data_IF_214914570176
#
_entry.id   IF_214914570176
#
_cell.length_a   1.000
_cell.length_b   1.000
_cell.length_c   1.000
_cell.angle_alpha   90.00
_cell.angle_beta   90.00
_cell.angle_gamma   90.00
#
_symmetry.space_group_name_H-M   'P 1'
#
loop_
_entity.id
_entity.type
_entity.pdbx_description
1 polymer ?
#
# COMPACT_ATOMS: atom_id res chain seq x y z
N UNK A 1 46.65 -43.11 -14.84
CA UNK A 1 45.35 -42.21 -15.21
C UNK A 1 44.42 -41.66 -14.30
N UNK A 2 44.91 -40.74 -12.92
CA UNK A 2 44.20 -40.54 -11.92
C UNK A 2 43.51 -39.29 -12.68
N UNK A 3 41.91 -39.59 -13.00
CA UNK A 3 40.97 -38.03 -12.76
C UNK A 3 40.51 -37.61 -11.31
N UNK A 4 41.28 -36.50 -11.34
CA UNK A 4 41.30 -35.47 -10.68
C UNK A 4 39.54 -34.84 -10.67
N UNK A 5 38.69 -35.41 -9.41
CA UNK A 5 37.26 -34.82 -8.97
C UNK A 5 37.23 -33.47 -8.28
N UNK A 6 37.33 -32.34 -9.35
CA UNK A 6 37.07 -30.92 -8.72
C UNK A 6 35.97 -31.17 -7.58
N UNK A 7 36.26 -31.41 -6.39
CA UNK A 7 34.79 -31.00 -5.54
C UNK A 7 34.59 -29.24 -6.00
N UNK A 8 33.73 -29.47 -6.30
CA UNK A 8 32.86 -27.30 -6.33
C UNK A 8 32.62 -27.55 -4.85
N UNK A 9 33.34 -26.44 -4.12
CA UNK A 9 32.86 -25.99 -3.17
C UNK A 9 31.95 -25.60 -3.32
N UNK A 10 30.58 -25.10 -2.73
CA UNK A 10 29.60 -24.45 -2.46
C UNK A 10 29.91 -23.15 -1.62
N UNK A 11 29.90 -22.06 -2.63
CA UNK A 11 30.12 -20.93 -2.17
C UNK A 11 29.30 -20.14 -1.54
N UNK A 12 29.08 -19.89 -0.37
CA UNK A 12 27.72 -19.04 0.06
C UNK A 12 27.57 -17.63 -0.94
N UNK A 13 26.81 -18.50 -1.53
CA UNK A 13 26.43 -17.04 -2.81
C UNK A 13 25.44 -16.10 -2.00
N UNK A 14 26.23 -14.79 -2.05
CA UNK A 14 25.20 -13.43 -1.84
C UNK A 14 23.87 -14.23 -2.22
N UNK A 15 22.84 -13.44 -1.74
CA UNK A 15 21.78 -13.84 -2.16
C UNK A 15 21.23 -12.62 -3.18
N UNK A 16 21.21 -12.64 -4.74
CA UNK A 16 20.86 -11.17 -5.38
C UNK A 16 19.37 -11.22 -6.17
N UNK A 17 18.86 -9.96 -6.42
CA UNK A 17 17.50 -9.99 -7.33
C UNK A 17 17.61 -8.81 -8.11
N UNK A 18 17.74 -9.76 -9.64
CA UNK A 18 18.58 -9.04 -10.68
C UNK A 18 20.35 -8.63 -10.36
N UNK A 19 20.95 -8.22 -11.34
CA UNK A 19 22.15 -7.41 -10.77
C UNK A 19 22.81 -6.97 -10.30
N UNK A 20 21.96 -5.74 -9.80
CA UNK A 20 22.30 -4.89 -8.94
C UNK A 20 21.72 -5.11 -7.55
N UNK A 21 20.88 -5.89 -6.48
CA UNK A 21 19.88 -5.73 -5.66
C UNK A 21 20.56 -6.77 -4.98
N UNK A 22 21.45 -6.49 -3.55
CA UNK A 22 21.90 -7.79 -3.08
C UNK A 22 20.77 -7.67 -1.52
N UNK A 23 20.26 -8.83 -1.61
CA UNK A 23 19.46 -9.31 -0.27
C UNK A 23 20.06 -9.38 0.89
N UNK A 24 19.48 -8.56 1.98
CA UNK A 24 19.72 -8.43 3.28
C UNK A 24 18.95 -9.50 4.03
N UNK A 25 19.14 -8.70 5.84
CA UNK A 25 18.58 -9.34 6.80
C UNK A 25 16.56 -8.60 6.63
N UNK A 26 16.11 -9.91 7.18
CA UNK A 26 14.64 -9.82 6.95
C UNK A 26 14.44 -8.52 8.04
N UNK A 27 13.35 -7.89 7.50
CA UNK A 27 13.10 -6.24 8.28
C UNK A 27 11.09 -6.71 8.42
N UNK A 28 10.57 -7.63 7.62
CA UNK A 28 9.10 -7.72 7.96
C UNK A 28 8.85 -9.33 7.34
N UNK A 29 7.29 -9.12 8.22
CA UNK A 29 6.89 -10.76 7.44
C UNK A 29 5.37 -9.72 7.35
N UNK A 30 4.89 -9.95 5.67
CA UNK A 30 3.42 -9.91 5.19
C UNK A 30 2.66 -11.66 4.90
N UNK A 31 1.42 -11.27 4.59
CA UNK A 31 0.98 -12.48 4.47
C UNK A 31 0.78 -13.19 3.69
N UNK A 32 1.50 -12.55 2.40
CA UNK A 32 1.94 -13.38 1.11
C UNK A 32 3.53 -13.13 0.76
N UNK A 33 4.31 -13.04 2.08
CA UNK A 33 5.75 -13.55 1.84
C UNK A 33 6.69 -12.64 2.86
N UNK A 34 7.88 -12.08 2.91
CA UNK A 34 8.66 -11.66 3.68
C UNK A 34 9.41 -10.74 3.20
N UNK A 35 9.36 -9.51 3.77
CA UNK A 35 10.40 -8.08 3.42
C UNK A 35 11.55 -8.00 3.93
N UNK A 36 12.82 -8.00 3.29
CA UNK A 36 13.92 -7.83 3.12
C UNK A 36 14.30 -6.64 3.02
N UNK A 37 15.34 -6.44 3.99
CA UNK A 37 16.51 -4.86 3.32
C UNK A 37 17.54 -5.21 2.57
N UNK A 38 17.29 -4.30 1.31
CA UNK A 38 18.08 -4.55 0.19
C UNK A 38 19.66 -3.66 0.19
N UNK A 39 19.81 -4.14 -0.34
CA UNK A 39 21.40 -2.88 -1.44
C UNK A 39 21.22 -3.12 -2.67
N UNK A 40 20.93 -2.04 -3.49
CA UNK A 40 21.59 -1.56 -4.41
C UNK A 40 22.90 -1.10 -4.71
N UNK A 41 23.40 -2.12 -5.51
CA UNK A 41 25.25 -1.99 -5.33
C UNK A 41 25.72 -0.90 -6.36
N UNK A 42 24.95 -0.79 -7.18
CA UNK A 42 24.92 0.74 -8.34
C UNK A 42 25.31 1.78 -7.40
N UNK A 43 24.43 2.59 -7.19
CA UNK A 43 24.06 3.38 -6.51
C UNK A 43 24.67 3.64 -4.62
N UNK A 44 24.47 2.22 -3.47
CA UNK A 44 24.88 2.13 -3.03
C UNK A 44 23.50 2.26 -1.96
N UNK A 45 22.48 2.45 -2.40
CA UNK A 45 21.03 3.18 -1.49
C UNK A 45 20.72 1.38 -1.35
N UNK A 46 20.02 2.05 -0.08
CA UNK A 46 19.24 0.67 0.76
C UNK A 46 17.93 0.84 -0.10
N UNK A 47 17.30 -0.31 -0.24
CA UNK A 47 16.24 -0.69 -0.75
C UNK A 47 15.09 -1.36 0.10
N UNK A 48 13.86 -1.64 -0.26
CA UNK A 48 13.24 -2.93 0.50
C UNK A 48 13.00 -4.07 -0.57
N UNK A 49 12.91 -5.26 0.03
CA UNK A 49 12.66 -6.18 -1.53
C UNK A 49 11.60 -7.37 -0.58
N UNK A 50 10.87 -7.14 -1.15
CA UNK A 50 9.51 -8.10 -0.85
C UNK A 50 9.40 -9.25 -1.60
N UNK A 51 9.31 -10.47 -0.95
CA UNK A 51 9.72 -11.94 -1.47
C UNK A 51 8.81 -12.56 -1.09
N UNK A 52 8.09 -13.10 -2.34
CA UNK A 52 6.93 -14.11 -2.31
C UNK A 52 7.27 -15.49 -3.18
N UNK A 53 6.98 -16.92 -2.48
CA UNK A 53 7.14 -17.86 -3.06
C UNK A 53 6.97 -18.30 -3.90
N UNK A 54 7.68 -18.43 -5.04
CA UNK A 54 7.60 -18.95 -6.55
C UNK A 54 6.17 -20.56 -6.73
N UNK A 55 6.25 -21.20 -5.60
CA UNK A 55 5.10 -22.00 -5.46
C UNK A 55 4.24 -21.61 -4.33
N UNK A 56 3.74 -20.47 -4.07
CA UNK A 56 2.56 -19.63 -3.49
C UNK A 56 1.30 -20.31 -3.91
N UNK A 57 0.70 -20.62 -3.18
CA UNK A 57 -1.22 -21.29 -3.70
C UNK A 57 -1.74 -19.96 -3.77
N UNK A 58 -1.56 -18.82 -3.01
CA UNK A 58 -2.16 -17.08 -3.74
C UNK A 58 -0.96 -16.52 -4.21
N UNK A 59 -0.69 -16.10 -5.41
CA UNK A 59 0.40 -15.48 -5.94
C UNK A 59 -0.42 -13.85 -6.56
N UNK A 60 0.39 -13.60 -5.60
CA UNK A 60 0.12 -11.55 -5.81
C UNK A 60 0.85 -10.69 -6.24
N UNK A 61 1.91 -10.76 -5.94
CA UNK A 61 3.32 -10.07 -6.27
C UNK A 61 3.07 -9.63 -7.53
N UNK A 62 2.99 -10.43 -8.69
CA UNK A 62 2.75 -9.51 -9.85
C UNK A 62 2.16 -8.91 -9.91
N UNK A 63 0.19 -8.95 -9.60
CA UNK A 63 -0.69 -8.35 -10.11
C UNK A 63 -0.24 -7.14 -9.11
N UNK A 64 0.71 -7.25 -7.86
CA UNK A 64 0.56 -6.24 -7.33
C UNK A 64 1.96 -5.12 -8.00
N UNK A 65 2.73 -5.39 -8.47
CA UNK A 65 3.51 -4.86 -9.60
C UNK A 65 2.88 -4.29 -10.65
N UNK A 66 1.83 -4.72 -11.15
CA UNK A 66 1.02 -4.23 -12.44
C UNK A 66 0.25 -3.11 -11.87
N UNK A 67 -0.16 -3.11 -10.27
CA UNK A 67 -0.96 -2.10 -9.56
C UNK A 67 -0.17 -1.29 -9.70
N UNK A 68 0.96 -1.22 -9.28
CA UNK A 68 2.79 0.12 -9.10
C UNK A 68 2.83 0.82 -10.01
N UNK A 69 2.50 -0.13 -11.68
CA UNK A 69 3.12 0.48 -12.94
C UNK A 69 1.70 1.63 -13.37
N UNK A 70 0.45 1.25 -13.12
CA UNK A 70 -0.72 1.93 -12.80
C UNK A 70 -0.16 3.42 -12.37
N UNK A 71 -0.09 3.14 -11.44
CA UNK A 71 0.08 4.32 -10.46
C UNK A 71 1.17 4.84 -10.76
N UNK A 72 2.17 4.54 -12.04
CA UNK A 72 2.79 5.25 -12.46
C UNK A 72 4.48 5.68 -11.77
N UNK A 73 4.64 4.58 -10.83
CA UNK A 73 5.86 4.55 -9.96
C UNK A 73 7.16 4.22 -10.96
N UNK A 74 7.11 4.17 -12.13
CA UNK A 74 8.58 3.84 -13.09
C UNK A 74 8.99 5.29 -13.72
N UNK A 75 7.68 6.24 -13.74
CA UNK A 75 7.69 7.49 -14.60
C UNK A 75 8.60 8.44 -13.76
N UNK A 76 9.39 9.31 -14.69
CA UNK A 76 10.27 10.35 -14.15
C UNK A 76 9.55 11.14 -13.12
N UNK A 77 7.85 11.08 -12.77
CA UNK A 77 7.33 12.23 -11.93
C UNK A 77 6.38 11.25 -10.88
N UNK A 78 6.91 10.32 -10.24
CA UNK A 78 5.87 9.52 -9.55
C UNK A 78 5.74 10.13 -8.69
N UNK A 79 3.99 10.59 -8.67
CA UNK A 79 3.31 11.39 -7.78
C UNK A 79 3.88 11.03 -5.97
N UNK A 80 4.14 11.99 -5.27
CA UNK A 80 4.07 12.12 -3.82
C UNK A 80 2.98 11.27 -2.73
N UNK A 81 3.84 10.23 -2.30
CA UNK A 81 3.09 9.10 -1.63
C UNK A 81 2.76 7.84 -2.55
N UNK A 82 3.26 7.62 -3.32
CA UNK A 82 3.61 6.18 -3.64
C UNK A 82 5.06 6.12 -3.97
N UNK A 83 5.15 4.46 -3.37
CA UNK A 83 6.87 4.48 -3.38
C UNK A 83 7.41 3.98 -4.78
N UNK A 84 8.89 3.94 -5.15
CA UNK A 84 9.01 3.83 -6.00
C UNK A 84 9.44 2.50 -6.58
N UNK A 85 9.03 1.61 -7.05
CA UNK A 85 9.43 0.47 -7.80
C UNK A 85 10.49 0.36 -8.76
N UNK A 86 11.53 -0.37 -8.60
CA UNK A 86 12.61 -0.47 -9.19
C UNK A 86 12.73 -1.63 -10.13
N UNK A 87 12.46 -2.84 -9.78
CA UNK A 87 12.86 -3.75 -10.64
C UNK A 87 11.25 -4.99 -9.84
N UNK A 88 11.30 -6.08 -10.57
CA UNK A 88 10.42 -7.57 -10.51
C UNK A 88 11.41 -8.48 -11.09
N UNK A 89 11.83 -9.60 -10.23
CA UNK A 89 12.31 -10.58 -11.26
C UNK A 89 12.27 -11.66 -9.94
N UNK A 90 13.33 -12.80 -10.17
CA UNK A 90 13.74 -13.69 -9.04
C UNK A 90 14.79 -13.72 -8.29
N UNK A 91 14.87 -14.37 -7.25
CA UNK A 91 15.69 -14.33 -6.13
C UNK A 91 15.76 -15.94 -5.90
N UNK A 92 17.26 -16.27 -5.97
CA UNK A 92 17.96 -17.66 -5.58
C UNK A 92 16.74 -18.63 -6.00
N UNK A 93 16.10 -19.32 -7.26
CA UNK A 93 15.24 -20.18 -8.01
C UNK A 93 13.98 -20.28 -6.58
N UNK A 94 13.84 -19.63 -5.75
CA UNK A 94 12.75 -20.29 -5.07
C UNK A 94 11.55 -18.83 -4.65
N UNK A 95 12.00 -17.72 -4.85
CA UNK A 95 11.52 -16.91 -4.94
C UNK A 95 11.00 -15.73 -6.10
N UNK A 96 10.07 -15.25 -6.21
CA UNK A 96 9.56 -13.59 -7.10
C UNK A 96 9.81 -12.54 -5.80
N UNK A 97 10.48 -11.62 -6.12
CA UNK A 97 11.38 -10.55 -5.73
C UNK A 97 11.18 -9.35 -6.32
N UNK A 98 10.25 -8.28 -5.23
CA UNK A 98 10.16 -6.92 -5.86
C UNK A 98 10.61 -5.82 -5.36
N UNK A 99 11.63 -5.22 -5.50
CA UNK A 99 12.26 -4.23 -5.09
C UNK A 99 11.65 -2.84 -5.34
N UNK A 100 11.87 -2.16 -4.10
CA UNK A 100 11.06 -0.86 -4.03
C UNK A 100 11.80 0.09 -3.43
N UNK A 101 11.39 1.38 -3.14
CA UNK A 101 12.15 2.72 -2.20
C UNK A 101 11.95 2.03 -0.73
N UNK A 102 13.37 1.52 0.11
CA UNK A 102 12.93 1.76 1.84
C UNK A 102 12.13 2.91 2.00
N UNK A 103 10.86 2.98 2.69
CA UNK A 103 10.77 4.38 3.52
C UNK A 103 10.65 4.21 4.85
N UNK A 104 10.35 5.08 5.94
CA UNK A 104 10.31 5.12 6.85
C UNK A 104 9.47 3.75 8.07
N UNK A 105 9.22 4.33 9.33
CA UNK A 105 8.05 3.74 10.22
C UNK A 105 6.76 3.80 9.58
N UNK A 106 5.65 2.91 9.74
CA UNK A 106 4.41 3.00 9.56
C UNK A 106 3.58 4.21 10.33
N UNK A 107 2.40 4.26 9.90
CA UNK A 107 1.39 5.06 11.05
C UNK A 107 1.24 4.24 12.39
N UNK A 108 1.28 3.20 12.36
CA UNK A 108 0.90 1.97 13.43
C UNK A 108 2.54 1.66 14.16
N UNK A 109 3.46 2.08 14.09
CA UNK A 109 4.49 2.24 14.68
C UNK A 109 4.44 3.41 15.39
N UNK A 110 4.48 4.66 14.54
CA UNK A 110 4.91 5.87 14.77
C UNK A 110 3.59 6.21 15.90
N UNK A 111 2.00 5.75 16.06
CA UNK A 111 1.07 5.71 16.61
C UNK A 111 1.41 4.79 18.00
N UNK A 112 1.88 3.78 18.10
CA UNK A 112 2.15 2.97 19.35
C UNK A 112 3.70 3.84 19.66
N UNK A 113 4.39 4.32 19.40
CA UNK A 113 5.36 5.38 20.05
C UNK A 113 4.88 6.43 20.69
N UNK A 114 4.02 6.69 20.02
CA UNK A 114 2.99 7.84 20.49
C UNK A 114 1.96 8.05 21.87
N UNK A 115 1.89 6.48 22.46
CA UNK A 115 1.44 5.94 23.37
C UNK A 115 0.19 5.75 22.95
N UNK A 116 -0.18 5.28 22.01
CA UNK A 116 -1.46 5.29 20.86
C UNK A 116 -2.60 5.82 21.17
N UNK A 117 -2.19 7.49 20.79
CA UNK A 117 -2.97 8.38 20.76
C UNK A 117 -2.24 9.30 19.82
N UNK A 118 -3.26 10.16 18.96
CA UNK A 118 -2.80 11.37 18.01
C UNK A 118 -3.62 12.82 18.65
N UNK A 119 -2.76 13.72 18.65
CA UNK A 119 -3.67 14.75 18.57
C UNK A 119 -4.38 15.37 17.43
N UNK A 120 -5.69 16.21 17.26
CA UNK A 120 -6.56 16.27 16.65
C UNK A 120 -5.71 17.06 15.32
N UNK A 121 -4.78 17.93 15.69
CA UNK A 121 -3.69 18.37 14.41
C UNK A 121 -3.17 17.47 13.63
N UNK A 122 -2.41 16.54 14.11
CA UNK A 122 -1.66 15.42 13.56
C UNK A 122 -3.06 14.51 13.09
N UNK A 123 -4.02 14.20 12.97
CA UNK A 123 -4.85 13.51 12.69
C UNK A 123 -5.74 14.16 11.73
N UNK A 124 -5.73 15.11 11.32
CA UNK A 124 -6.12 16.27 10.58
C UNK A 124 -5.47 16.68 9.43
N UNK A 125 -3.68 16.54 9.71
CA UNK A 125 -2.95 16.89 9.00
C UNK A 125 -2.60 15.07 7.84
N UNK A 126 -2.52 14.36 8.84
CA UNK A 126 -2.32 12.83 8.21
C UNK A 126 -4.18 12.60 7.02
N UNK A 127 -5.48 13.17 7.74
CA UNK A 127 -6.48 12.70 6.74
C UNK A 127 -6.33 13.84 5.47
N UNK A 128 -5.70 14.68 5.39
CA UNK A 128 -5.68 15.30 3.95
C UNK A 128 -4.61 14.94 3.43
N UNK A 129 -3.58 14.61 3.94
CA UNK A 129 -2.73 13.59 2.87
C UNK A 129 -3.47 12.23 2.27
N UNK A 130 -4.05 11.48 3.15
CA UNK A 130 -4.98 9.64 3.17
C UNK A 130 -5.76 10.12 1.82
N UNK A 131 -6.46 11.40 1.81
CA UNK A 131 -7.36 11.53 0.94
C UNK A 131 -7.15 11.85 0.13
N UNK A 132 -5.61 12.61 -0.27
CA UNK A 132 -5.33 12.90 -1.47
C UNK A 132 -4.79 11.18 -2.17
N UNK A 133 -3.99 10.76 -1.34
CA UNK A 133 -3.58 8.96 -1.79
C UNK A 133 -4.47 8.70 -2.32
N UNK A 134 -5.58 8.43 -1.47
CA UNK A 134 -6.65 7.41 -1.76
C UNK A 134 -7.85 7.66 -3.25
N UNK A 135 -7.57 9.33 -3.47
CA UNK A 135 -8.14 10.06 -4.80
C UNK A 135 -7.33 9.52 -5.50
N UNK A 136 -6.47 9.67 -5.85
CA UNK A 136 -4.93 9.31 -6.58
C UNK A 136 -5.32 8.20 -7.20
N UNK A 137 -5.66 6.88 -6.16
CA UNK A 137 -5.27 5.52 -6.15
C UNK A 137 -6.57 5.33 -7.35
N UNK A 138 -7.95 5.60 -6.57
CA UNK A 138 -9.14 5.75 -7.40
C UNK A 138 -9.38 6.50 -8.80
N UNK A 139 -8.70 7.38 -9.17
CA UNK A 139 -8.63 8.28 -10.26
C UNK A 139 -7.61 7.14 -11.47
N UNK A 140 -6.91 6.43 -11.11
CA UNK A 140 -6.18 5.20 -11.68
C UNK A 140 -6.95 4.06 -11.90
N UNK A 141 -8.10 4.23 -11.27
CA UNK A 141 -9.18 2.73 -11.90
C UNK A 141 -9.09 1.91 -10.61
N UNK A 142 -8.45 1.83 -9.79
CA UNK A 142 -8.01 1.30 -8.53
C UNK A 142 -9.09 1.69 -7.27
N UNK A 143 -9.10 0.56 -6.96
CA UNK A 143 -9.99 0.48 -5.20
C UNK A 143 -9.23 -0.09 -4.15
N UNK A 144 -8.24 0.39 -2.99
CA UNK A 144 -7.59 -0.28 -2.31
C UNK A 144 -7.85 -1.38 -1.67
N UNK A 145 -9.11 -1.41 -1.24
CA UNK A 145 -9.37 -2.67 0.14
C UNK A 145 -8.68 -2.92 1.25
N UNK A 146 -7.80 -2.26 1.83
CA UNK A 146 -6.84 -3.05 2.97
C UNK A 146 -6.28 -1.36 3.50
N UNK A 147 -7.07 -0.12 3.83
CA UNK A 147 -6.90 0.86 4.71
C UNK A 147 -7.04 0.48 5.85
N UNK A 148 -5.34 0.46 6.78
CA UNK A 148 -5.22 0.12 7.97
C UNK A 148 -3.32 1.10 7.92
N UNK A 149 -3.45 1.32 9.50
CA UNK A 149 -2.06 2.00 9.91
C UNK A 149 -0.65 2.07 9.38
N UNK A 150 -1.00 0.21 9.34
CA UNK A 150 0.55 -0.58 9.20
C UNK A 150 0.54 -0.48 7.52
N UNK A 151 0.01 0.28 6.41
CA UNK A 151 -0.10 0.70 4.81
C UNK A 151 0.16 1.55 4.93
N UNK A 152 0.53 2.60 5.69
CA UNK A 152 0.81 4.06 5.59
C UNK A 152 1.97 4.46 5.87
N UNK A 153 3.15 4.47 5.45
CA UNK A 153 4.44 4.74 5.73
C UNK A 153 5.16 6.02 5.81
N UNK A 154 5.94 7.17 6.27
CA UNK A 154 6.41 8.03 6.09
C UNK A 154 7.52 7.59 5.38
N UNK A 155 7.93 8.79 4.31
CA UNK A 155 9.22 8.91 4.03
C UNK A 155 10.28 8.90 4.99
N UNK A 156 11.78 8.52 4.41
CA UNK A 156 12.84 8.83 5.04
C UNK A 156 13.59 10.14 5.15
N UNK A 157 13.72 10.13 6.53
CA UNK A 157 14.96 11.59 6.79
C UNK A 157 16.30 11.90 5.58
N UNK A 158 17.15 10.59 5.25
CA UNK A 158 17.79 10.54 4.43
C UNK A 158 17.18 11.07 3.08
N UNK A 159 16.18 11.04 3.14
CA UNK A 159 16.06 11.48 0.93
C UNK A 159 14.53 12.66 1.58
N UNK A 160 14.39 12.92 2.75
CA UNK A 160 14.39 14.58 3.27
C UNK A 160 12.57 14.09 2.86
N UNK A 161 11.81 13.22 3.26
CA UNK A 161 10.97 12.96 2.49
C UNK A 161 10.09 12.21 3.88
N UNK A 162 10.38 12.43 4.87
CA UNK A 162 10.12 11.93 6.32
C UNK A 162 8.74 12.75 6.52
N UNK A 163 7.99 14.33 5.79
CA UNK A 163 6.63 14.43 5.84
C UNK A 163 5.65 14.32 4.89
N UNK A 164 6.02 13.23 4.14
CA UNK A 164 5.40 12.71 3.30
C UNK A 164 4.73 11.21 3.65
N UNK A 165 3.07 10.62 3.46
CA UNK A 165 2.86 9.89 3.91
C UNK A 165 2.24 8.82 2.73
N UNK A 166 3.27 7.92 2.45
CA UNK A 166 2.97 6.74 1.52
C UNK A 166 2.33 5.96 1.77
N UNK A 167 1.42 5.50 0.74
CA UNK A 167 0.56 4.07 0.90
C UNK A 167 1.08 2.75 0.08
N UNK A 168 1.17 1.68 0.41
CA UNK A 168 1.76 0.63 0.27
C UNK A 168 0.73 -0.73 0.23
N UNK A 169 1.23 -1.79 -0.13
CA UNK A 169 1.14 -2.78 -0.73
C UNK A 169 -0.84 -2.75 -0.96
N UNK A 170 -0.40 -3.01 -2.77
CA UNK A 170 -1.33 -3.01 -3.49
C UNK A 170 -2.03 -4.96 -3.69
N UNK A 171 -1.28 -5.65 -2.95
CA UNK A 171 -1.87 -7.06 -3.10
C UNK A 171 -3.19 -7.13 -2.83
N UNK A 172 -4.33 -6.63 -2.49
CA UNK A 172 -5.40 -6.93 -1.64
C UNK A 172 -6.40 -5.55 -3.02
N UNK A 173 -5.90 -4.59 -3.79
CA UNK A 173 -6.26 -3.58 -4.88
C UNK A 173 -6.75 -4.79 -5.81
N UNK A 174 -7.98 -3.41 -6.38
CA UNK A 174 -8.79 -3.58 -7.61
C UNK A 174 -9.12 -2.92 -8.45
N UNK A 175 -9.61 -3.26 -9.50
CA UNK A 175 -9.70 -2.55 -10.62
C UNK A 175 -11.36 -2.23 -10.45
N UNK A 176 -11.52 -1.24 -10.41
CA UNK A 176 -13.18 -1.40 -10.16
C UNK A 176 -14.00 -0.66 -11.43
N UNK A 177 -12.58 -0.10 -12.61
CA UNK A 177 -13.66 0.34 -13.46
C UNK A 177 -12.56 -0.54 -14.85
N UNK A 178 -13.47 -1.34 -15.77
CA UNK A 178 -13.00 -2.27 -16.69
C UNK A 178 -12.36 -1.26 -17.58
N UNK A 179 -10.79 -1.78 -18.16
CA UNK A 179 -10.55 -1.00 -19.17
C UNK A 179 -10.59 -0.87 -20.21
N UNK A 180 -11.70 -1.97 -20.82
CA UNK A 180 -12.40 -2.28 -22.29
C UNK A 180 -13.61 -1.48 -22.40
N UNK A 181 -14.34 -1.92 -21.74
CA UNK A 181 -15.44 -1.26 -21.66
C UNK A 181 -15.70 0.26 -21.16
N UNK A 182 -14.63 0.86 -20.32
CA UNK A 182 -14.64 2.04 -19.53
C UNK A 182 -15.93 2.15 -18.29
N UNK A 183 -16.42 0.61 -18.13
CA UNK A 183 -17.62 0.91 -17.05
C UNK A 183 -17.31 0.31 -16.03
N UNK A 184 -17.53 0.62 -14.59
CA UNK A 184 -17.74 0.50 -12.95
C UNK A 184 -17.87 -1.27 -13.44
N UNK A 185 -17.38 -1.62 -12.37
CA UNK A 185 -17.70 -3.27 -12.24
C UNK A 185 -19.23 -3.11 -11.80
N UNK A 186 -20.17 -4.57 -11.87
CA UNK A 186 -21.45 -4.57 -11.40
C UNK A 186 -21.39 -5.05 -9.96
N UNK A 187 -22.19 -4.06 -9.47
CA UNK A 187 -22.65 -4.70 -7.79
C UNK A 187 -22.88 -6.15 -7.74
N UNK A 188 -22.75 -6.38 -6.75
CA UNK A 188 -22.82 -7.95 -6.01
C UNK A 188 -23.22 -8.06 -4.88
N UNK A 189 -23.77 -9.20 -4.14
CA UNK A 189 -23.64 -9.69 -3.06
C UNK A 189 -22.94 -10.71 -2.69
N UNK A 190 -22.84 -10.85 -1.26
CA UNK A 190 -22.15 -12.53 -1.43
C UNK A 190 -21.32 -12.39 -1.33
N UNK A 191 -20.00 -11.50 -1.20
CA UNK A 191 -18.64 -11.53 -1.90
C UNK A 191 -17.62 -11.86 -0.13
N UNK A 192 -16.96 -12.83 -0.38
CA UNK A 192 -15.85 -12.52 0.84
C UNK A 192 -15.28 -11.66 0.87
N UNK A 193 -14.99 -11.49 2.74
CA UNK A 193 -14.79 -10.39 3.41
C UNK A 193 -13.09 -10.35 3.20
N UNK A 194 -12.59 -9.23 2.47
CA UNK A 194 -11.75 -8.89 1.85
C UNK A 194 -11.03 -7.21 2.64
N UNK A 195 -9.77 -7.74 3.59
CA UNK A 195 -9.51 -6.43 4.03
C UNK A 195 -9.69 -6.66 5.58
N UNK A 196 -9.21 -5.31 6.37
CA UNK A 196 -8.79 -5.81 7.94
C UNK A 196 -9.82 -5.27 8.53
N UNK A 197 -10.78 -6.48 9.00
CA UNK A 197 -11.48 -6.48 9.84
C UNK A 197 -12.24 -4.95 10.79
N UNK A 198 -11.03 -4.58 11.60
CA UNK A 198 -10.83 -3.30 11.82
C UNK A 198 -11.71 -2.30 11.56
N UNK A 199 -11.01 -1.84 10.38
CA UNK A 199 -11.32 -1.00 9.57
C UNK A 199 -12.38 -0.84 8.69
N UNK A 200 -12.13 -1.94 7.69
CA UNK A 200 -13.51 -2.08 6.63
C UNK A 200 -14.45 -1.77 6.93
N UNK A 201 -15.39 -1.37 5.97
CA UNK A 201 -16.37 -0.73 5.70
C UNK A 201 -17.53 -1.65 6.29
N UNK A 202 -18.85 -1.40 7.01
CA UNK A 202 -20.15 -1.97 7.11
C UNK A 202 -20.48 -2.98 5.98
N UNK A 203 -20.44 -2.46 4.76
CA UNK A 203 -21.04 -3.31 3.15
C UNK A 203 -19.97 -3.79 3.37
N UNK A 204 -18.68 -4.27 3.44
CA UNK A 204 -17.81 -5.03 3.64
C UNK A 204 -18.35 -6.20 4.39
N UNK A 205 -18.17 -5.73 5.64
CA UNK A 205 -19.13 -6.94 6.76
C UNK A 205 -20.07 -8.19 6.31
N UNK A 206 -21.19 -6.71 5.59
CA UNK A 206 -21.97 -7.50 4.71
C UNK A 206 -22.29 -8.56 3.12
N UNK A 207 -20.78 -8.29 3.24
CA UNK A 207 -21.00 -9.24 1.89
C UNK A 207 -21.20 -8.52 0.65
N UNK A 208 -21.36 -7.32 0.60
CA UNK A 208 -20.83 -6.16 -0.94
C UNK A 208 -19.73 -6.06 -1.10
N UNK A 209 -20.40 -6.05 -2.78
CA UNK A 209 -19.04 -5.83 -3.55
C UNK A 209 -18.20 -4.04 -3.11
N UNK A 210 -17.06 -4.00 -2.80
CA UNK A 210 -16.37 -2.85 -2.46
C UNK A 210 -16.27 -2.21 -3.61
N UNK A 211 -16.57 -0.75 -3.32
CA UNK A 211 -16.26 0.40 -4.66
C UNK A 211 -15.75 2.03 -3.52
N UNK A 212 -15.09 2.83 -4.21
CA UNK A 212 -14.43 4.00 -3.27
C UNK A 212 -15.23 4.22 -2.32
N UNK A 213 -16.16 4.04 -1.84
CA UNK A 213 -17.24 4.63 -0.75
C UNK A 213 -16.43 3.97 0.42
N UNK A 214 -15.96 2.40 0.32
CA UNK A 214 -15.56 1.42 1.09
C UNK A 214 -14.04 1.86 1.40
N UNK A 215 -13.47 2.01 0.80
CA UNK A 215 -12.27 2.85 1.23
C UNK A 215 -12.44 3.90 1.91
N UNK A 216 -13.52 5.11 1.89
CA UNK A 216 -12.82 6.30 2.69
C UNK A 216 -13.61 5.70 3.66
N UNK A 217 -14.64 4.78 3.88
CA UNK A 217 -15.24 4.49 5.26
C UNK A 217 -13.94 4.21 5.81
N UNK A 218 -13.28 3.36 5.41
CA UNK A 218 -12.10 2.52 6.38
C UNK A 218 -11.20 3.92 6.88
N UNK A 219 -10.97 4.55 6.07
CA UNK A 219 -10.12 6.06 6.17
C UNK A 219 -11.04 6.47 7.67
N UNK A 220 -12.52 6.90 7.54
CA UNK A 220 -12.89 7.16 8.88
C UNK A 220 -12.84 6.61 9.80
N UNK A 221 -13.27 5.22 9.82
CA UNK A 221 -12.31 4.50 11.11
C UNK A 221 -11.42 4.89 11.48
N UNK A 222 -10.78 4.46 10.75
CA UNK A 222 -8.73 4.84 11.40
C UNK A 222 -8.79 6.34 11.78
N UNK A 223 -9.37 7.11 11.02
CA UNK A 223 -9.10 8.66 11.79
C UNK A 223 -9.56 8.27 13.46
N UNK A 224 -11.08 8.18 13.59
CA UNK A 224 -11.51 7.68 14.84
C UNK A 224 -10.47 6.55 15.85
N UNK A 225 -9.71 5.77 15.23
CA UNK A 225 -9.05 5.36 15.88
C UNK A 225 -7.83 5.79 16.42
N UNK A 226 -7.40 6.76 16.10
CA UNK A 226 -6.08 7.36 15.76
C UNK A 226 -6.23 8.58 17.15
N UNK A 227 -7.51 8.93 17.25
CA UNK A 227 -8.33 9.80 18.19
C UNK A 227 -8.56 9.32 19.46
N UNK A 228 -9.02 8.08 19.42
CA UNK A 228 -9.86 7.60 20.75
C UNK A 228 -8.61 6.83 20.83
N UNK A 229 -7.45 5.64 20.39
CA UNK A 229 -6.64 5.05 21.09
C UNK A 229 -7.08 4.06 20.62
N UNK A 230 -8.19 3.15 20.70
CA UNK A 230 -9.07 2.02 20.37
C UNK A 230 -10.33 2.41 19.81
N UNK A 231 -11.24 1.62 19.17
CA UNK A 231 -12.40 1.66 18.29
C UNK A 231 -13.45 0.11 19.32
N UNK A 232 -14.63 0.91 19.50
CA UNK A 232 -15.91 -0.42 20.14
C UNK A 232 -15.77 -1.84 19.83
N UNK A 233 -15.28 -1.91 18.32
CA UNK A 233 -15.55 -3.56 17.96
C UNK A 233 -13.80 -4.04 17.97
N UNK A 234 -12.72 -3.46 19.02
CA UNK A 234 -11.77 -4.46 19.55
C UNK A 234 -11.80 -5.11 20.59
N UNK A 235 -11.27 -5.82 20.90
CA UNK A 235 -11.02 -7.00 21.82
C UNK A 235 -12.53 -7.97 21.58
N UNK A 236 -13.02 -8.14 21.08
CA UNK A 236 -14.16 -9.05 20.81
C UNK A 236 -13.27 -10.48 20.98
N UNK A 237 -14.28 -11.17 21.79
CA UNK A 237 -13.65 -12.61 22.27
C UNK A 237 -14.56 -13.39 21.27
N UNK A 238 -14.26 -14.31 20.64
CA UNK A 238 -14.86 -15.27 20.06
C UNK A 238 -13.98 -16.36 19.60
N UNK A 239 -14.74 -17.79 19.54
CA UNK A 239 -13.75 -19.42 19.39
C UNK A 239 -13.78 -19.34 17.94
N UNK A 240 -14.26 -19.19 16.82
CA UNK A 240 -13.52 -19.11 15.52
C UNK A 240 -13.77 -17.66 14.52
N UNK A 241 -12.44 -17.72 13.85
CA UNK A 241 -12.59 -16.79 13.22
C UNK A 241 -13.57 -15.99 12.37
N UNK A 242 -14.65 -16.76 11.79
CA UNK A 242 -15.81 -16.04 10.98
C UNK A 242 -16.53 -15.38 12.11
N UNK A 243 -16.84 -16.31 13.58
CA UNK A 243 -17.36 -15.35 14.85
C UNK A 243 -17.05 -14.40 14.60
N UNK A 244 -15.80 -14.12 15.29
CA UNK A 244 -15.01 -12.69 15.00
C UNK A 244 -15.38 -11.88 14.55
N UNK A 245 -15.52 -12.27 12.89
CA UNK A 245 -15.97 -11.30 11.89
C UNK A 245 -16.97 -10.84 12.27
N UNK A 246 -18.02 -11.41 12.32
CA UNK A 246 -19.66 -11.39 12.55
C UNK A 246 -19.50 -10.18 13.63
N UNK A 247 -18.86 -10.41 14.51
CA UNK A 247 -19.21 -9.91 16.12
C UNK A 247 -18.78 -8.07 15.68
N UNK A 248 -17.82 -8.25 14.90
CA UNK A 248 -16.82 -7.21 14.41
C UNK A 248 -18.38 -6.33 13.57
N UNK A 249 -18.28 -6.81 12.62
CA UNK A 249 -19.55 -6.27 11.97
C UNK A 249 -20.75 -5.59 13.03
N UNK A 250 -21.28 -6.65 13.29
CA UNK A 250 -22.41 -6.33 13.62
C UNK A 250 -22.07 -5.55 15.20
N UNK A 251 -21.29 -5.05 16.00
CA UNK A 251 -20.73 -3.78 16.56
C UNK A 251 -20.70 -3.02 15.81
N UNK A 252 -20.20 -2.34 14.95
CA UNK A 252 -19.75 -1.82 13.89
C UNK A 252 -21.24 -1.18 13.60
N UNK A 253 -21.76 -1.93 13.15
CA UNK A 253 -23.24 -1.51 12.65
C UNK A 253 -24.11 -1.07 13.42
N UNK A 254 -24.18 -1.56 15.21
CA UNK A 254 -24.89 -1.17 16.14
C UNK A 254 -23.82 0.11 16.81
N UNK A 255 -23.16 0.60 16.58
CA UNK A 255 -22.44 1.89 17.14
C UNK A 255 -22.85 2.96 16.05
N UNK A 256 -24.12 4.31 16.77
CA UNK A 256 -24.27 5.14 16.06
C UNK A 256 -22.77 5.84 16.11
N UNK A 257 -22.95 6.62 14.75
CA UNK A 257 -22.02 7.79 14.29
C UNK A 257 -21.67 8.55 15.72
N UNK A 258 -22.37 9.14 16.24
CA UNK A 258 -22.28 10.17 17.34
C UNK A 258 -21.38 9.87 18.60
N UNK A 259 -21.80 8.43 18.59
CA UNK A 259 -21.28 7.86 20.29
C UNK A 259 -19.75 6.99 19.45
N UNK A 260 -19.57 6.70 18.31
CA UNK A 260 -18.29 6.67 17.65
C UNK A 260 -17.58 8.07 17.95
N UNK A 261 -18.05 8.86 17.34
CA UNK A 261 -17.27 10.43 17.69
C UNK A 261 -17.09 11.48 18.58
N UNK A 262 -17.58 10.86 19.71
CA UNK A 262 -18.15 11.46 20.83
C UNK A 262 -16.80 12.40 21.27
N UNK A 263 -16.76 13.80 22.18
CA UNK A 263 -15.93 14.23 22.38
C UNK A 263 -14.44 14.66 21.45
N UNK A 264 -14.98 14.34 20.30
CA UNK A 264 -14.58 14.51 19.01
C UNK A 264 -14.60 16.44 17.98
N UNK A 265 -14.35 16.73 17.20
CA UNK A 265 -15.23 17.41 16.53
C UNK A 265 -16.54 16.76 15.49
N UNK A 266 -17.28 17.88 15.17
CA UNK A 266 -18.30 17.55 14.51
C UNK A 266 -17.83 16.91 13.10
N UNK A 267 -16.69 17.46 12.58
CA UNK A 267 -16.53 17.13 11.00
C UNK A 267 -16.29 15.25 11.19
N UNK A 268 -15.72 15.14 12.00
CA UNK A 268 -15.48 13.39 11.61
C UNK A 268 -17.12 12.77 11.90
N UNK A 269 -17.65 12.81 12.37
CA UNK A 269 -19.26 12.40 12.08
C UNK A 269 -20.27 12.93 10.88
N UNK A 270 -20.09 14.23 10.53
CA UNK A 270 -20.16 14.35 9.23
C UNK A 270 -19.46 13.58 8.13
N UNK A 271 -18.30 13.88 8.16
CA UNK A 271 -17.35 12.63 7.32
C UNK A 271 -17.81 11.41 6.94
N UNK A 272 -18.51 10.38 8.37
CA UNK A 272 -18.82 9.23 8.46
C UNK A 272 -20.28 9.23 7.72
N UNK A 273 -21.40 10.16 8.24
CA UNK A 273 -22.08 10.66 7.31
C UNK A 273 -22.45 10.18 5.75
N UNK A 274 -20.92 11.10 5.44
CA UNK A 274 -21.33 11.44 4.16
C UNK A 274 -21.42 10.15 3.53
N UNK A 275 -19.72 9.63 3.99
CA UNK A 275 -18.74 8.24 3.05
C UNK A 275 -19.93 6.94 2.91
N UNK A 276 -20.83 7.07 4.12
CA UNK A 276 -21.80 6.13 4.63
C UNK A 276 -23.18 6.14 3.49
N UNK A 277 -23.60 7.33 3.08
CA UNK A 277 -24.34 7.42 2.11
C UNK A 277 -24.08 7.42 0.96
N UNK A 278 -22.62 7.55 0.21
CA UNK A 278 -22.44 7.37 -0.61
C UNK A 278 -23.13 5.97 -1.47
N UNK A 279 -23.12 6.34 -2.90
CA UNK A 279 -23.89 5.11 -3.67
C UNK A 279 -22.79 3.96 -4.13
N UNK A 280 -22.66 3.22 -4.29
CA UNK A 280 -21.82 1.90 -4.89
C UNK A 280 -20.93 2.87 -6.40
N UNK A 281 -21.86 3.69 -7.45
CA UNK A 281 -21.31 3.86 -8.41
C UNK A 281 -20.73 5.27 -8.22
N UNK A 282 -21.27 5.99 -7.01
CA UNK A 282 -21.05 7.36 -7.08
C UNK A 282 -19.10 7.75 -6.60
N UNK A 283 -19.34 8.78 -7.35
CA UNK A 283 -17.73 9.17 -7.37
C UNK A 283 -18.02 10.32 -6.25
N UNK A 284 -16.93 10.16 -5.01
CA UNK A 284 -16.82 10.81 -4.21
C UNK A 284 -16.54 12.71 -4.34
N UNK A 285 -16.71 13.39 -3.58
CA UNK A 285 -16.16 14.64 -3.71
C UNK A 285 -15.50 14.86 -2.61
N UNK A 286 -13.93 14.24 -3.04
CA UNK A 286 -12.84 14.69 -2.33
C UNK A 286 -12.28 15.81 -1.99
N UNK A 287 -12.60 16.57 -2.65
CA UNK A 287 -12.46 18.25 -2.55
C UNK A 287 -13.11 18.83 -1.26
N UNK A 288 -14.92 18.31 -1.21
CA UNK A 288 -15.44 18.79 -0.18
C UNK A 288 -14.76 18.35 1.09
N UNK A 289 -14.32 16.67 0.81
CA UNK A 289 -13.66 16.26 2.34
C UNK A 289 -12.48 17.26 2.80
N UNK A 290 -11.32 17.32 1.66
CA UNK A 290 -10.33 17.88 2.33
C UNK A 290 -10.66 18.69 2.73
N UNK A 291 -11.52 20.30 1.99
CA UNK A 291 -12.01 21.49 2.52
C UNK A 291 -12.54 21.14 3.96
N UNK A 292 -13.27 20.49 4.37
CA UNK A 292 -14.11 20.15 5.70
C UNK A 292 -13.24 20.11 6.83
N UNK A 293 -12.01 19.61 6.39
CA UNK A 293 -10.90 19.36 7.14
C UNK A 293 -9.55 20.76 7.53
N UNK A 294 -9.59 20.85 5.99
CA UNK A 294 -8.76 22.37 6.33
C UNK A 294 -9.42 23.47 6.94
N UNK A 295 -10.54 23.48 6.98
CA UNK A 295 -11.61 24.31 7.64
C UNK A 295 -11.83 24.23 8.95
N UNK A 296 -11.53 23.06 9.26
CA UNK A 296 -11.40 22.47 10.80
C UNK A 296 -9.89 23.11 11.27
N UNK A 297 -9.00 22.71 10.51
CA UNK A 297 -7.78 22.49 10.66
C UNK A 297 -7.13 24.60 11.20
N UNK A 298 -7.62 24.98 10.29
CA UNK A 298 -7.31 26.53 10.01
C UNK A 298 -8.58 27.55 11.55
N UNK A 299 -9.83 26.99 11.76
CA UNK A 299 -10.49 27.41 12.95
C UNK A 299 -10.22 26.88 14.27
N UNK A 300 -8.93 26.32 14.25
CA UNK A 300 -8.57 25.66 15.35
C UNK A 300 -7.29 26.06 16.03
N UNK A 301 -6.93 27.48 14.99
CA UNK A 301 -5.82 27.86 14.59
C UNK A 301 -4.25 27.05 14.60
N UNK A 302 -4.50 25.83 14.10
CA UNK A 302 -3.14 25.19 13.50
C UNK A 302 -2.71 25.92 12.20
N UNK A 303 -1.10 25.20 12.08
CA UNK A 303 -0.51 25.50 11.36
C UNK A 303 0.08 24.50 10.89
N UNK A 304 0.39 24.04 8.96
CA UNK A 304 0.63 23.35 9.10
C UNK A 304 2.44 23.15 8.23
N UNK A 305 3.05 23.21 9.67
CA UNK A 305 4.53 23.64 9.64
C UNK A 305 5.06 22.08 9.50
N UNK A 306 4.70 20.94 9.32
CA UNK A 306 5.17 19.62 9.70
C UNK A 306 5.52 18.98 10.53
N UNK A 307 5.01 19.57 11.22
CA UNK A 307 5.21 18.86 12.93
C UNK A 307 4.47 18.53 13.34
N UNK A 308 4.31 16.37 13.42
CA UNK A 308 3.33 15.89 14.14
C UNK A 308 3.99 14.89 15.30
N UNK A 309 2.58 14.66 16.24
CA UNK A 309 2.85 13.73 17.28
C UNK A 309 4.26 13.21 17.75
N UNK A 310 4.93 13.04 16.52
CA UNK A 310 6.32 11.72 16.29
C UNK A 310 7.84 13.13 16.07
N UNK A 311 7.25 13.49 15.80
CA UNK A 311 8.37 15.15 15.23
C UNK A 311 8.99 15.11 16.35
N UNK A 312 11.08 15.07 16.21
CA UNK A 312 11.41 15.13 17.56
C UNK A 312 11.64 13.98 18.51
N UNK A 313 10.85 12.95 18.31
CA UNK A 313 11.19 11.80 19.12
C UNK A 313 11.82 10.85 18.69
N UNK A 314 12.73 10.05 18.99
CA UNK A 314 13.61 9.07 18.77
C UNK A 314 13.06 7.72 18.74
N UNK A 315 12.99 7.12 17.88
CA UNK A 315 12.76 5.76 17.36
C UNK A 315 13.24 4.83 17.63
N UNK A 316 13.62 3.99 18.29
CA UNK A 316 14.74 2.88 18.44
C UNK A 316 14.13 1.23 17.14
N UNK A 317 13.43 2.17 16.27
CA UNK A 317 12.80 0.84 15.43
C UNK A 317 13.97 0.16 14.40
N UNK A 318 14.39 -1.25 14.02
CA UNK A 318 15.46 -1.39 13.10
C UNK A 318 15.37 -1.44 11.75
N UNK A 319 14.41 -0.47 11.70
CA UNK A 319 14.16 -0.10 10.29
C UNK A 319 14.81 1.55 9.91
N UNK A 320 15.00 2.11 10.74
CA UNK A 320 14.87 3.66 10.73
C UNK A 320 16.21 3.64 11.23
N UNK A 321 17.10 3.30 11.51
CA UNK A 321 18.19 3.83 12.27
C UNK A 321 19.81 2.64 11.92
N UNK A 322 20.12 2.59 10.73
CA UNK A 322 21.21 2.88 10.11
C UNK A 322 22.07 3.45 10.70
N UNK A 323 22.39 3.40 12.11
CA UNK A 323 23.67 4.06 12.70
C UNK A 323 24.93 3.72 11.57
N UNK A 324 25.50 4.12 10.81
CA UNK A 324 27.13 4.46 10.71
C UNK A 324 27.97 3.97 11.31
N UNK A 325 28.68 2.64 11.90
CA UNK A 325 30.01 1.98 12.69
C UNK A 325 29.67 1.95 14.15
N UNK A 326 29.62 0.38 14.39
CA UNK A 326 29.91 -0.10 14.98
C UNK A 326 30.04 -1.56 14.93
N UNK A 327 31.32 -1.98 14.91
CA UNK A 327 31.44 -3.55 14.63
C UNK A 327 31.17 -4.44 16.00
N UNK A 328 29.90 -4.72 16.22
CA UNK A 328 29.62 -5.89 17.04
C UNK A 328 30.42 -7.56 16.91
N UNK A 329 31.18 -7.52 17.70
CA UNK A 329 32.03 -8.51 18.12
C UNK A 329 30.81 -9.66 18.50
N UNK A 330 30.72 -10.82 18.04
CA UNK A 330 30.09 -11.78 18.34
C UNK A 330 30.65 -12.72 18.82
N UNK A 331 30.95 -12.70 20.31
CA UNK A 331 31.79 -13.82 21.41
C UNK A 331 30.69 -15.31 21.10
N UNK A 332 30.70 -16.25 20.77
CA UNK A 332 30.41 -17.68 20.35
C UNK A 332 30.12 -18.82 22.00
N UNK A 333 28.85 -18.89 21.84
CA UNK A 333 28.45 -20.00 22.63
C UNK A 333 28.72 -20.38 24.44
N UNK A 334 27.41 -20.78 25.15
CA UNK A 334 28.12 -21.85 25.91
C UNK A 334 26.03 -22.36 26.03
N UNK A 335 26.11 -23.34 25.95
CA UNK A 335 24.81 -24.27 25.87
C UNK A 335 24.81 -24.71 27.50
N UNK A 336 23.70 -24.53 27.83
CA UNK A 336 23.44 -25.37 29.36
C UNK A 336 21.96 -25.51 29.39
N UNK A 337 21.57 -26.41 29.37
CA UNK A 337 20.71 -27.93 29.75
C UNK A 337 20.49 -27.33 31.37
N UNK A 338 19.47 -27.40 31.85
CA UNK A 338 19.00 -28.22 32.97
C UNK A 338 17.34 -27.66 33.30
N UNK A 339 17.13 -28.95 34.69
CA UNK A 339 15.38 -28.97 34.11
C UNK A 339 14.28 -29.06 35.11
N UNK A 340 12.90 -29.05 34.66
CA UNK A 340 11.98 -29.22 35.60
C UNK A 340 12.13 -29.31 36.91
N UNK A 341 11.07 -28.24 37.62
CA UNK A 341 10.58 -28.63 39.17
C UNK A 341 9.36 -27.95 39.16
N UNK A 342 8.63 -28.66 39.07
CA UNK A 342 6.75 -28.45 40.06
C UNK A 342 6.86 -28.20 41.10
N UNK A 343 6.10 -27.54 41.87
CA UNK A 343 5.76 -27.27 43.10
C UNK A 343 4.41 -26.53 42.96
N UNK A 344 3.71 -26.56 43.81
CA UNK A 344 1.93 -26.28 44.12
C UNK A 344 2.01 -24.98 44.65
N UNK A 345 0.69 -24.85 44.76
CA UNK A 345 -0.18 -24.45 46.19
C UNK A 345 0.31 -22.88 46.82
N UNK A 346 -0.93 -22.41 46.83
CA UNK A 346 -1.74 -21.93 47.62
C UNK A 346 -1.67 -20.34 47.73
N UNK A 347 -3.62 -19.87 47.28
CA UNK A 347 -4.02 -18.67 47.93
C UNK A 347 -3.93 -17.64 48.52
N UNK A 348 -4.04 -16.51 48.19
CA UNK A 348 -5.16 -15.65 49.09
C UNK A 348 -4.98 -13.81 48.54
N UNK A 349 -6.15 -13.88 47.97
CA UNK A 349 -7.02 -12.19 48.52
C UNK A 349 -5.85 -10.94 47.96
N UNK A 350 -6.75 -9.90 47.23
CA UNK A 350 -6.90 -8.78 47.10
C UNK A 350 -6.87 -8.11 45.82
N UNK A 351 -7.68 -7.44 45.28
CA UNK A 351 -7.82 -6.75 43.91
C UNK A 351 -7.02 -5.32 44.45
N UNK A 352 -6.25 -4.45 43.34
CA UNK A 352 -7.16 -3.71 42.93
C UNK A 352 -6.99 -3.59 41.46
N UNK A 353 -7.65 -2.48 40.89
CA UNK A 353 -8.14 -2.53 39.35
C UNK A 353 -6.62 -2.08 38.32
N UNK A 354 -6.18 -3.04 37.37
CA UNK A 354 -5.45 -2.28 37.06
C UNK A 354 -5.89 -2.79 35.16
N UNK A 355 -5.41 -1.86 34.60
CA UNK A 355 -5.71 -1.84 32.75
C UNK A 355 -5.87 -2.89 32.22
N UNK A 356 -6.12 -3.35 31.26
CA UNK A 356 -6.51 -4.75 30.43
C UNK A 356 -5.24 -4.89 29.89
N UNK A 357 -4.02 -5.69 30.54
CA UNK A 357 -3.37 -6.78 29.16
C UNK A 357 -4.03 -7.05 27.95
N UNK A 358 -3.37 -6.07 26.94
CA UNK A 358 -3.65 -7.12 25.87
C UNK A 358 -3.05 -7.88 25.25
N UNK A 359 -3.92 -8.89 24.90
CA UNK A 359 -3.21 -10.54 24.06
C UNK A 359 -2.25 -10.25 23.09
N UNK A 360 -0.93 -11.10 22.78
CA UNK A 360 -0.31 -11.19 21.69
C UNK A 360 -0.88 -11.39 20.30
N UNK A 361 -2.25 -11.59 20.27
CA UNK A 361 -3.07 -11.63 19.18
C UNK A 361 -3.58 -10.05 18.80
N UNK A 362 -4.04 -9.22 20.41
CA UNK A 362 -4.30 -7.76 19.94
C UNK A 362 -3.23 -6.80 19.42
N UNK A 363 -1.66 -7.29 19.76
CA UNK A 363 -0.67 -6.54 18.84
C UNK A 363 -0.65 -6.82 17.12
N UNK A 364 -0.71 -8.26 16.94
CA UNK A 364 -0.68 -8.16 15.43
C UNK A 364 -2.20 -7.86 14.45
N UNK A 365 -3.06 -7.54 15.15
CA UNK A 365 -4.06 -6.95 14.41
C UNK A 365 -4.25 -6.81 13.45
N UNK A 366 -4.54 -7.41 12.21
CA UNK A 366 -4.35 -7.62 10.74
C UNK A 366 -4.14 -9.18 10.79
N UNK A 367 -5.52 -9.54 10.60
CA UNK A 367 -5.99 -11.15 10.12
C UNK A 367 -6.48 -10.31 8.76
N UNK A 368 -5.93 -10.58 7.50
CA UNK A 368 -6.42 -10.48 6.73
C UNK A 368 -6.56 -12.32 6.01
N UNK A 369 -8.39 -12.02 5.35
CA UNK A 369 -8.97 -12.93 5.27
C UNK A 369 -9.38 -13.14 3.88
N UNK A 370 -8.64 -13.79 2.95
CA UNK A 370 -8.17 -14.01 1.69
C UNK A 370 -9.12 -15.11 1.47
N UNK A 371 -10.51 -14.86 1.32
CA UNK A 371 -11.12 -16.42 0.85
C UNK A 371 -10.58 -16.79 -0.72
N UNK A 372 -9.94 -17.65 -0.07
CA UNK A 372 -9.27 -18.43 -1.66
C UNK A 372 -10.60 -19.08 -2.15
N UNK A 373 -11.17 -18.25 -3.64
CA UNK A 373 -12.10 -19.75 -4.30
C UNK A 373 -11.63 -20.48 -4.77
N UNK A 374 -11.69 -21.67 -3.95
CA UNK A 374 -11.55 -23.21 -4.90
C UNK A 374 -13.15 -23.31 -4.37
N UNK A 375 -13.73 -23.31 -5.90
CA UNK A 375 -15.29 -23.50 -5.49
C UNK A 375 -15.56 -25.04 -5.14
N UNK A 376 -16.70 -24.93 -4.36
CA UNK A 376 -17.73 -25.98 -4.87
C UNK A 376 -18.80 -25.17 -5.51
N UNK A 377 -18.97 -25.32 -6.51
CA UNK A 377 -20.28 -25.42 -7.25
C UNK A 377 -21.14 -26.35 -6.16
N UNK A 378 -21.80 -25.65 -5.76
CA UNK A 378 -23.43 -26.44 -5.64
C UNK A 378 -24.25 -26.61 -6.68
N UNK A 379 -24.57 -27.64 -6.87
CA UNK A 379 -25.58 -28.25 -8.20
C UNK A 379 -26.93 -27.42 -7.89
N UNK A 380 -27.37 -25.91 -8.69
CA UNK A 380 -28.73 -26.34 -8.99
C UNK A 380 -28.83 -24.65 -9.88
N UNK A 381 -28.14 -25.03 -10.95
CA UNK A 381 -29.19 -23.96 -12.46
C UNK A 381 -29.65 -24.75 -13.39
N UNK A 382 -30.93 -24.48 -13.88
CA UNK A 382 -31.48 -25.74 -14.51
C UNK A 382 -31.56 -25.15 -15.86
N UNK A 383 -30.78 -24.51 -16.64
CA UNK A 383 -30.79 -24.23 -17.68
C UNK A 383 -29.12 -24.16 -18.45
N UNK A 384 -28.37 -24.69 -18.48
CA UNK A 384 -27.36 -25.51 -19.11
C UNK A 384 -27.82 -26.59 -20.26
N UNK A 385 -27.56 -26.28 -21.25
CA UNK A 385 -28.18 -26.79 -22.25
C UNK A 385 -26.84 -27.41 -22.91
N UNK A 386 -26.61 -28.68 -23.08
CA UNK A 386 -25.73 -29.63 -24.00
C UNK A 386 -24.92 -28.89 -25.28
N UNK A 387 -23.82 -28.55 -25.38
CA UNK A 387 -23.21 -29.44 -26.05
C UNK A 387 -21.89 -29.70 -26.84
N UNK A 388 -21.82 -31.36 -26.57
CA UNK A 388 -20.55 -31.94 -26.56
C UNK A 388 -19.98 -31.52 -28.37
N UNK A 389 -19.07 -31.68 -28.60
CA UNK A 389 -17.89 -31.62 -29.60
C UNK A 389 -16.82 -31.83 -29.05
N UNK A 390 -15.53 -32.75 -29.46
CA UNK A 390 -14.42 -32.21 -29.81
C UNK A 390 -13.29 -32.32 -30.43
N UNK A 391 -12.48 -30.57 -30.90
CA UNK A 391 -12.07 -30.47 -31.97
C UNK A 391 -10.58 -30.88 -31.37
N UNK A 392 -9.98 -31.51 -32.29
CA UNK A 392 -8.53 -31.48 -32.00
C UNK A 392 -7.79 -30.60 -32.96
N UNK A 393 -6.50 -30.45 -32.43
CA UNK A 393 -5.54 -29.33 -32.71
C UNK A 393 -5.19 -29.52 -34.55
N UNK A 394 -4.59 -28.14 -35.06
CA UNK A 394 -3.37 -28.49 -35.87
C UNK A 394 -2.38 -27.09 -35.50
N UNK A 395 -0.83 -27.84 -35.19
CA UNK A 395 0.20 -27.04 -34.70
C UNK A 395 -0.18 -25.95 -36.45
N UNK A 396 0.39 -24.72 -35.79
CA UNK A 396 1.01 -23.31 -36.87
C UNK A 396 1.48 -22.59 -36.10
N UNK A 397 3.26 -22.77 -36.32
CA UNK A 397 4.35 -21.96 -36.14
C UNK A 397 3.84 -20.32 -36.54
N UNK A 398 3.87 -19.85 -36.00
CA UNK A 398 3.88 -18.29 -35.90
C UNK A 398 4.69 -17.20 -35.99
N UNK A 399 5.74 -16.80 -37.13
CA UNK A 399 7.06 -15.95 -37.26
C UNK A 399 6.85 -14.51 -36.29
N UNK A 400 7.87 -14.44 -35.78
CA UNK A 400 8.15 -13.41 -34.86
C UNK A 400 8.43 -11.83 -35.56
N UNK A 401 6.95 -11.46 -35.97
CA UNK A 401 7.51 -10.26 -36.75
C UNK A 401 7.71 -9.04 -35.67
N UNK A 402 9.04 -8.40 -35.92
CA UNK A 402 9.69 -7.35 -35.04
C UNK A 402 8.68 -5.69 -35.46
N UNK A 403 8.06 -5.58 -34.51
CA UNK A 403 6.84 -4.50 -34.79
C UNK A 403 7.47 -3.13 -33.76
N UNK A 404 8.95 -2.59 -33.45
CA UNK A 404 9.56 -1.91 -33.06
C UNK A 404 9.47 -0.53 -33.78
N UNK A 405 9.33 -0.55 -35.29
CA UNK A 405 9.28 0.43 -36.20
C UNK A 405 8.14 1.45 -35.90
N UNK A 406 6.66 0.55 -35.69
CA UNK A 406 5.70 1.20 -36.12
C UNK A 406 5.26 2.60 -34.80
N UNK A 407 5.91 1.78 -33.53
CA UNK A 407 5.56 3.03 -32.40
C UNK A 407 6.11 4.02 -32.10
N UNK A 408 7.23 4.43 -32.68
CA UNK A 408 8.12 5.67 -32.90
C UNK A 408 7.42 6.46 -33.58
N UNK A 409 7.20 6.10 -35.04
CA UNK A 409 6.42 7.16 -35.79
C UNK A 409 4.79 7.64 -35.18
N UNK A 410 4.45 7.08 -34.32
CA UNK A 410 3.01 7.22 -33.87
C UNK A 410 3.38 8.35 -32.82
N UNK A 411 4.23 8.00 -32.11
CA UNK A 411 4.66 9.23 -30.47
C UNK A 411 4.96 10.49 -31.29
N UNK A 412 6.13 10.40 -32.31
CA UNK A 412 6.80 11.76 -32.98
C UNK A 412 5.66 12.83 -33.69
N UNK A 413 4.38 12.06 -34.17
CA UNK A 413 3.52 13.02 -34.41
C UNK A 413 2.30 12.86 -33.56
N UNK A 414 2.44 12.77 -32.29
CA UNK A 414 1.53 13.18 -31.40
C UNK A 414 2.24 14.52 -30.45
N UNK A 415 3.39 13.98 -30.70
CA UNK A 415 4.08 15.51 -29.83
C UNK A 415 4.21 16.52 -30.53
N UNK A 416 4.55 16.67 -32.07
CA UNK A 416 4.51 17.55 -32.86
C UNK A 416 3.06 18.32 -32.23
N UNK A 417 1.69 17.67 -32.58
CA UNK A 417 0.59 18.30 -32.43
C UNK A 417 0.23 18.68 -30.98
N UNK A 418 0.86 18.47 -29.84
CA UNK A 418 0.68 18.86 -28.81
C UNK A 418 1.60 19.99 -28.56
N UNK A 419 2.83 20.29 -29.30
CA UNK A 419 3.77 21.56 -29.17
C UNK A 419 2.74 22.61 -30.31
N UNK A 420 2.30 22.10 -30.83
CA UNK A 420 1.66 23.26 -31.90
C UNK A 420 -0.18 23.90 -31.59
N UNK A 421 -0.21 22.66 -30.18
CA UNK A 421 -1.87 22.86 -29.92
C UNK A 421 -1.28 24.22 -28.59
N UNK A 422 -0.16 23.70 -28.09
CA UNK A 422 -0.02 24.54 -26.48
C UNK A 422 0.99 26.28 -26.99
N UNK A 423 1.35 26.34 -28.53
CA UNK A 423 2.06 27.50 -28.77
C UNK A 423 0.68 28.41 -29.42
N UNK A 424 -0.37 27.47 -30.07
CA UNK A 424 -1.44 28.02 -30.14
C UNK A 424 -2.55 28.71 -28.93
N UNK A 425 -2.84 27.99 -27.77
CA UNK A 425 -2.99 28.63 -26.75
C UNK A 425 -2.42 29.60 -26.39
N UNK A 426 -0.83 29.81 -26.16
CA UNK A 426 -0.22 30.81 -25.53
C UNK A 426 -0.24 32.32 -26.52
N UNK A 427 -0.04 31.78 -27.64
CA UNK A 427 -0.31 33.10 -28.60
C UNK A 427 -1.76 33.82 -28.23
N UNK A 428 -2.80 32.83 -27.98
CA UNK A 428 -4.09 33.74 -27.55
C UNK A 428 -4.32 34.88 -27.07
N UNK A 429 -3.01 34.49 -25.69
CA UNK A 429 -3.08 34.88 -24.23
C UNK A 429 -2.31 36.09 -23.68
N UNK A 430 -1.47 36.12 -24.07
CA UNK A 430 -0.22 37.04 -24.06
C UNK A 430 -0.05 38.84 -25.16
N UNK A 431 0.16 40.02 -24.44
CA UNK A 431 0.17 41.74 -25.57
C UNK A 431 1.61 41.30 -26.26
N UNK A 432 1.54 41.90 -26.88
CA UNK A 432 2.13 41.71 -28.39
C UNK A 432 3.86 42.25 -27.63
N UNK A 433 4.06 42.62 -26.92
CA UNK A 433 5.67 43.22 -26.06
C UNK A 433 5.77 42.36 -25.53
N UNK A 434 5.44 41.56 -25.20
CA UNK A 434 6.18 39.89 -24.14
C UNK A 434 6.26 38.80 -24.94
N UNK A 435 6.10 39.07 -26.19
CA UNK A 435 6.14 37.67 -27.40
C UNK A 435 7.21 38.31 -27.82
N UNK A 436 8.41 39.12 -27.97
CA UNK A 436 9.12 39.33 -28.35
C UNK A 436 10.37 38.41 -27.63
N UNK A 437 10.19 38.95 -26.05
CA UNK A 437 11.71 38.64 -25.37
C UNK A 437 11.26 36.92 -24.83
N UNK A 438 10.55 36.15 -25.25
CA UNK A 438 10.04 34.20 -24.97
C UNK A 438 10.30 33.93 -25.99
N UNK A 439 10.37 34.23 -27.68
CA UNK A 439 10.87 33.99 -28.78
C UNK A 439 12.40 33.72 -28.27
N UNK A 440 13.17 34.87 -27.78
CA UNK A 440 14.64 34.94 -28.20
C UNK A 440 15.11 33.92 -27.04
N UNK A 441 14.75 33.66 -26.05
CA UNK A 441 14.82 32.50 -24.98
C UNK A 441 14.52 31.31 -25.42
N UNK A 442 13.48 31.03 -26.11
CA UNK A 442 13.65 29.77 -26.73
C UNK A 442 14.70 29.46 -27.98
N UNK A 443 14.78 30.15 -28.71
CA UNK A 443 15.81 30.20 -29.67
C UNK A 443 17.00 29.75 -28.87
N UNK A 444 17.68 30.51 -28.44
CA UNK A 444 18.92 30.55 -27.02
C UNK A 444 18.99 28.54 -26.90
N UNK A 445 17.99 28.34 -26.27
CA UNK A 445 17.77 26.68 -25.81
C UNK A 445 18.20 25.48 -26.68
N UNK A 446 17.39 25.88 -28.19
CA UNK A 446 17.07 25.09 -29.13
C UNK A 446 18.75 24.67 -29.94
N UNK A 447 19.25 25.76 -29.92
CA UNK A 447 21.00 26.11 -30.49
C UNK A 447 21.86 25.04 -30.14
N UNK A 448 22.05 24.29 -28.70
CA UNK A 448 22.79 23.42 -27.95
C UNK A 448 22.25 21.83 -28.55
N UNK A 449 21.26 21.33 -29.36
CA UNK A 449 21.16 20.15 -29.39
C UNK A 449 21.59 19.59 -31.07
N UNK A 450 22.38 18.57 -31.31
CA UNK A 450 22.60 18.45 -32.36
C UNK A 450 22.06 17.08 -32.86
N UNK A 451 21.44 17.15 -33.70
CA UNK A 451 20.62 16.19 -34.05
C UNK A 451 21.14 15.48 -35.17
N UNK A 452 22.60 15.51 -35.14
CA UNK A 452 23.44 14.46 -35.89
C UNK A 452 23.56 12.90 -35.26
N UNK A 453 23.38 12.81 -34.16
CA UNK A 453 23.91 11.68 -33.63
C UNK A 453 22.40 10.47 -33.07
N UNK A 454 21.30 10.60 -33.93
CA UNK A 454 20.24 10.04 -33.92
C UNK A 454 19.40 9.44 -35.19
N UNK A 455 20.66 9.35 -35.87
CA UNK A 455 20.56 8.39 -37.16
C UNK A 455 21.57 6.88 -37.68
#
# INVERSE_FOLDING_TARGET
MHTSRHSVTSSSGVLMVGPNFRVGKKIGCGNFGELRLGKNLYNNEHVAIKMEPMKSKAPQLHLEYRFYKLLGTHAFYAPDGIPKVYYLGTCGGRYNAMVMELLGPSLEDLFVHCGRRFRLKTVLMIAMQLLHRIEYVHTRHLIYRDVKPENFLIGRTATKREKIIHIIDFGLAKEYIDLETNKHIPYREHKSLTGTARYMSINTHLGKEQSRRDDLEALGHMFMYFLRGSLPWQGLKADTLKERYQKIGDTKRATPIEVLCEGHPEELATYLRYVRRLDFFETPDYDQLRRMFRDLFERRGYVDDGEYDWTGKTMSTPVGSIQTGHEIVVSPNRDRHQPFHKVNNTLIHATPITAGHLTPADRHGSVQVVSSTNGELGADDPTAGHSNTPITQPHHEVDVVDDTKSFVCTYTTFFLVIIKLNIHVVASSISRDSFYYNVNLFKIHFCSFDLSKLF
#
